data_IF_406469135830
#
_entry.id   IF_406469135830
#
_cell.length_a   1.000
_cell.length_b   1.000
_cell.length_c   1.000
_cell.angle_alpha   90.00
_cell.angle_beta   90.00
_cell.angle_gamma   90.00
#
_symmetry.space_group_name_H-M   'P 1'
#
loop_
_entity.id
_entity.type
_entity.pdbx_description
1 polymer ?
#
# COMPACT_ATOMS: atom_id res chain seq x y z
N UNK A 1 -20.59 5.26 3.35
CA UNK A 1 -18.94 5.97 3.18
C UNK A 1 -18.94 7.05 2.29
N UNK A 2 -18.40 8.19 2.87
CA UNK A 2 -17.96 9.66 1.93
C UNK A 2 -17.56 9.00 0.60
N UNK A 3 -17.36 9.65 -0.63
CA UNK A 3 -16.61 9.55 -1.64
C UNK A 3 -15.41 9.68 -1.52
N UNK A 4 -14.70 10.45 -1.18
CA UNK A 4 -13.22 10.37 -0.28
C UNK A 4 -12.59 9.16 -0.03
N UNK A 5 -13.48 8.41 1.05
CA UNK A 5 -13.11 7.07 1.84
C UNK A 5 -13.29 6.26 0.91
N UNK A 6 -14.24 6.19 -0.50
CA UNK A 6 -13.94 5.54 -1.28
C UNK A 6 -12.89 5.03 -1.83
N UNK A 7 -12.08 5.99 -2.32
CA UNK A 7 -11.26 6.49 -3.37
C UNK A 7 -10.03 6.00 -2.21
N UNK A 8 -9.99 6.57 -0.89
CA UNK A 8 -8.90 5.55 -0.45
C UNK A 8 -9.03 4.30 -0.68
N UNK A 9 -9.83 3.73 -0.02
CA UNK A 9 -10.70 2.36 -0.37
C UNK A 9 -9.87 2.03 -1.47
N UNK A 10 -10.11 2.05 -2.75
CA UNK A 10 -9.87 1.94 -4.38
C UNK A 10 -8.42 1.98 -4.52
N UNK A 11 -7.82 3.24 -4.35
CA UNK A 11 -5.99 3.40 -4.51
C UNK A 11 -5.60 1.92 -3.43
N UNK A 12 -6.00 1.64 -2.30
CA UNK A 12 -5.11 0.79 -1.70
C UNK A 12 -5.43 -0.17 -2.08
N UNK A 13 -6.62 -0.80 -3.37
CA UNK A 13 -6.65 -2.64 -3.56
C UNK A 13 -5.88 -2.52 -5.16
N UNK A 14 -5.60 -0.91 -5.89
CA UNK A 14 -4.88 -1.27 -6.49
C UNK A 14 -3.15 -0.79 -6.34
N UNK A 15 -3.13 -0.56 -5.10
CA UNK A 15 -1.80 -0.44 -4.55
C UNK A 15 -1.42 -1.89 -4.41
N UNK A 16 -1.85 -2.69 -3.51
CA UNK A 16 -2.05 -4.21 -3.64
C UNK A 16 -1.87 -5.57 -4.69
N UNK A 17 -3.28 -4.90 -5.63
CA UNK A 17 -2.63 -5.62 -6.90
C UNK A 17 -1.79 -5.28 -7.32
N UNK A 18 -1.27 -4.03 -7.76
CA UNK A 18 0.05 -3.74 -8.18
C UNK A 18 1.41 -4.17 -7.43
N UNK A 19 1.62 -4.54 -6.01
CA UNK A 19 2.72 -5.03 -5.48
C UNK A 19 2.62 -6.29 -5.89
N UNK A 20 1.48 -7.38 -5.77
CA UNK A 20 1.21 -8.53 -6.09
C UNK A 20 1.53 -9.01 -7.20
N UNK A 21 1.28 -8.35 -8.29
CA UNK A 21 1.59 -8.40 -9.51
C UNK A 21 3.07 -8.47 -9.48
N UNK A 22 3.61 -7.32 -9.49
CA UNK A 22 5.40 -7.27 -9.14
C UNK A 22 5.95 -8.45 -8.71
N UNK A 23 5.23 -8.71 -7.51
CA UNK A 23 6.54 -9.93 -6.30
C UNK A 23 6.27 -11.22 -7.92
N UNK A 24 5.03 -11.69 -8.38
CA UNK A 24 4.40 -12.54 -8.81
C UNK A 24 5.94 -12.35 -10.53
N UNK A 25 5.90 -11.40 -10.71
CA UNK A 25 6.87 -11.21 -11.67
C UNK A 25 8.04 -11.39 -11.40
N UNK A 26 8.67 -11.69 -9.81
CA UNK A 26 9.73 -11.76 -9.90
C UNK A 26 10.26 -13.12 -9.54
N UNK A 27 9.18 -14.23 -9.73
CA UNK A 27 9.60 -14.79 -10.11
C UNK A 27 9.68 -16.35 -11.24
N UNK A 28 9.35 -15.36 -12.30
CA UNK A 28 9.69 -16.08 -13.76
C UNK A 28 10.84 -16.43 -13.80
N UNK A 29 11.43 -17.12 -14.73
CA UNK A 29 12.86 -17.48 -14.73
C UNK A 29 13.34 -16.38 -16.25
N UNK A 30 12.84 -15.74 -16.45
CA UNK A 30 13.30 -14.75 -17.44
C UNK A 30 14.03 -13.49 -16.89
N UNK A 31 13.66 -13.18 -15.02
CA UNK A 31 14.17 -12.39 -14.48
C UNK A 31 15.64 -12.42 -13.91
N UNK A 32 16.17 -13.91 -14.10
CA UNK A 32 17.24 -14.15 -14.61
C UNK A 32 18.50 -13.56 -12.84
N UNK A 33 17.11 -13.50 -12.00
CA UNK A 33 17.95 -13.06 -10.59
C UNK A 33 18.90 -14.51 -9.97
N UNK A 34 20.26 -13.66 -9.62
CA UNK A 34 21.06 -15.21 -9.21
C UNK A 34 20.38 -15.98 -8.06
N UNK A 35 19.90 -15.29 -7.41
CA UNK A 35 18.74 -15.49 -5.91
C UNK A 35 17.70 -16.08 -6.47
N UNK A 36 17.34 -17.16 -7.35
CA UNK A 36 15.90 -17.31 -7.60
C UNK A 36 14.92 -17.02 -6.48
N UNK A 37 13.89 -16.50 -6.72
CA UNK A 37 13.01 -16.22 -5.84
C UNK A 37 12.24 -17.25 -5.56
N UNK A 38 12.29 -18.09 -4.47
CA UNK A 38 11.01 -19.03 -4.70
C UNK A 38 9.96 -18.77 -4.79
N UNK A 39 9.05 -20.03 -4.95
CA UNK A 39 7.28 -19.77 -5.49
C UNK A 39 6.81 -20.24 -3.55
N UNK A 40 7.56 -20.46 -2.99
CA UNK A 40 7.31 -21.19 -1.29
C UNK A 40 7.31 -19.24 -0.75
N UNK A 41 8.65 -18.37 -0.89
CA UNK A 41 8.23 -16.61 -0.65
C UNK A 41 7.81 -16.17 -1.26
N UNK A 42 7.84 -16.44 -2.65
CA UNK A 42 6.50 -15.12 -3.52
C UNK A 42 4.81 -15.54 -2.89
N UNK A 43 4.62 -16.75 -2.70
CA UNK A 43 3.29 -17.05 -1.85
C UNK A 43 3.01 -16.78 -0.14
N UNK A 44 4.41 -17.00 0.56
CA UNK A 44 3.86 -15.87 1.80
C UNK A 44 4.28 -14.68 1.74
N UNK A 45 4.30 -13.94 0.89
CA UNK A 45 4.61 -12.80 0.85
C UNK A 45 3.12 -12.22 0.51
N UNK A 46 2.70 -13.20 -0.65
CA UNK A 46 1.39 -12.86 -0.98
C UNK A 46 -0.12 -12.96 0.09
N UNK A 47 0.26 -14.00 1.08
CA UNK A 47 -0.03 -13.88 2.48
C UNK A 47 -0.21 -13.59 3.28
N UNK A 48 0.98 -12.73 3.70
CA UNK A 48 1.28 -11.67 4.07
C UNK A 48 0.27 -10.57 4.15
N UNK A 49 0.63 -9.56 2.72
CA UNK A 49 0.01 -8.55 1.92
C UNK A 49 -1.68 -8.94 2.47
N UNK A 50 -1.73 -10.23 1.81
CA UNK A 50 -3.48 -10.75 1.69
C UNK A 50 -4.24 -10.39 3.47
N UNK A 51 -3.57 -10.77 4.15
CA UNK A 51 -4.10 -10.64 5.95
C UNK A 51 -3.84 -9.31 6.38
N UNK A 52 -2.95 -8.47 5.86
CA UNK A 52 -2.53 -7.34 6.23
C UNK A 52 -3.67 -6.26 5.94
N UNK A 53 -3.64 -6.91 4.63
CA UNK A 53 -5.17 -5.89 3.84
C UNK A 53 -6.56 -6.49 4.12
N UNK A 54 -7.14 -7.55 4.48
CA UNK A 54 -7.87 -7.82 5.71
C UNK A 54 -8.10 -7.21 6.78
N UNK A 55 -6.65 -6.96 7.42
CA UNK A 55 -6.77 -6.83 9.21
C UNK A 55 -6.69 -5.04 9.04
N UNK A 56 -6.54 -4.18 7.75
CA UNK A 56 -7.02 -3.02 7.58
C UNK A 56 -8.50 -3.06 6.99
N UNK A 57 -8.86 -3.35 6.36
CA UNK A 57 -10.54 -3.78 5.78
C UNK A 57 -11.30 -3.85 7.20
N UNK A 58 -10.94 -4.93 8.09
CA UNK A 58 -11.93 -5.55 9.46
C UNK A 58 -11.84 -3.73 10.31
N UNK A 59 -10.82 -3.35 10.43
CA UNK A 59 -10.38 -2.53 10.77
C UNK A 59 -11.38 -1.15 10.74
N UNK A 60 -11.28 -0.93 9.48
CA UNK A 60 -12.11 0.30 8.98
C UNK A 60 -13.24 0.18 8.72
N UNK A 61 -13.82 -1.27 8.64
CA UNK A 61 -15.56 -1.26 8.87
C UNK A 61 -15.89 -1.46 10.44
N UNK A 62 -14.97 -1.67 11.66
CA UNK A 62 -15.41 -1.60 12.89
C UNK A 62 -15.07 -0.06 13.27
N UNK A 63 -14.74 0.86 12.48
CA UNK A 63 -14.94 2.80 12.49
C UNK A 63 -13.78 3.27 13.22
N UNK A 64 -12.36 2.07 13.98
CA UNK A 64 -11.33 2.41 14.69
C UNK A 64 -10.16 3.37 14.36
N UNK A 65 -9.98 3.89 14.57
CA UNK A 65 -9.30 5.10 13.76
C UNK A 65 -7.84 4.73 14.04
N UNK A 66 -7.41 3.50 14.31
CA UNK A 66 -6.14 2.94 13.92
C UNK A 66 -6.10 2.35 12.70
N UNK A 67 -7.37 2.13 11.93
CA UNK A 67 -7.45 1.38 10.46
C UNK A 67 -6.46 1.94 9.36
N UNK A 68 -6.40 3.63 9.80
CA UNK A 68 -5.61 4.43 8.77
C UNK A 68 -4.19 4.20 9.04
N UNK A 69 -3.38 4.42 10.48
CA UNK A 69 -2.70 4.05 10.57
C UNK A 69 -2.00 2.46 9.96
N UNK A 70 -2.41 1.96 10.39
CA UNK A 70 -2.43 0.58 9.83
C UNK A 70 -2.08 0.26 8.14
N UNK A 71 -3.53 0.74 7.74
CA UNK A 71 -3.41 1.41 6.47
C UNK A 71 -1.87 1.92 5.56
N UNK A 72 -1.43 2.72 6.63
CA UNK A 72 -0.39 3.59 5.75
C UNK A 72 1.13 2.39 6.28
N UNK A 73 1.12 2.30 7.38
CA UNK A 73 2.15 1.38 7.44
C UNK A 73 2.11 -0.08 6.16
N UNK A 74 0.77 -0.64 5.97
CA UNK A 74 0.99 -1.49 4.81
C UNK A 74 1.25 -0.94 3.41
N UNK A 75 1.07 -0.23 3.41
CA UNK A 75 1.58 1.09 2.22
C UNK A 75 3.06 1.44 1.85
N UNK A 76 3.31 1.43 2.94
CA UNK A 76 4.84 1.90 3.36
C UNK A 76 5.99 0.54 3.56
N UNK A 77 5.28 -0.34 3.68
CA UNK A 77 5.98 -2.02 3.29
C UNK A 77 5.63 -2.07 1.85
N UNK A 78 4.60 -2.14 1.44
CA UNK A 78 4.75 -1.95 -0.40
C UNK A 78 5.69 -1.09 -1.05
N UNK A 79 5.75 0.05 -0.86
CA UNK A 79 7.08 0.77 -0.74
C UNK A 79 8.19 0.37 -1.26
N UNK A 80 8.68 -0.24 0.18
CA UNK A 80 9.99 -0.58 0.86
C UNK A 80 10.06 -2.34 -0.20
N UNK A 81 9.00 -2.77 -0.16
CA UNK A 81 9.27 -3.88 -1.70
C UNK A 81 9.37 -3.76 -2.55
N UNK A 82 8.49 -2.77 -3.29
CA UNK A 82 9.28 -2.17 -4.53
C UNK A 82 10.84 -1.64 -4.84
N UNK A 83 11.32 -0.94 -3.53
CA UNK A 83 12.92 -0.36 -3.49
C UNK A 83 13.67 -1.38 -3.46
N UNK A 84 13.23 -2.69 -2.47
CA UNK A 84 14.18 -3.76 -2.83
C UNK A 84 13.98 -4.84 -4.16
N UNK A 85 12.64 -4.65 -4.91
CA UNK A 85 12.55 -5.16 -6.07
C UNK A 85 13.78 -4.12 -7.53
N UNK A 86 13.69 -3.53 -7.01
CA UNK A 86 14.20 -2.32 -7.42
C UNK A 86 15.95 -2.67 -7.30
N UNK A 87 16.39 -2.76 -6.12
CA UNK A 87 17.99 -3.26 -5.74
C UNK A 87 18.19 -4.42 -6.33
N UNK A 88 17.71 -5.84 -5.91
CA UNK A 88 17.56 -6.93 -6.71
C UNK A 88 17.86 -7.19 -8.32
N UNK A 89 17.02 -6.22 -8.97
CA UNK A 89 17.18 -6.11 -10.58
C UNK A 89 18.33 -5.51 -10.62
N UNK A 90 18.42 -4.71 -9.77
CA UNK A 90 19.99 -4.19 -10.61
C UNK A 90 21.36 -4.55 -10.11
N UNK A 91 21.33 -5.08 -8.85
CA UNK A 91 22.41 -5.59 -8.23
C UNK A 91 22.50 -6.80 -8.43
N UNK A 92 21.63 -7.76 -8.54
CA UNK A 92 21.24 -9.32 -7.98
C UNK A 92 20.72 -9.95 -9.82
N UNK A 93 20.79 -9.25 -10.85
CA UNK A 93 20.31 -9.97 -11.71
C UNK A 93 21.02 -9.80 -13.03
N UNK A 94 21.28 -10.74 -14.12
CA UNK A 94 21.75 -11.04 -15.04
C UNK A 94 21.04 -10.81 -16.17
N UNK A 95 19.65 -10.54 -16.13
CA UNK A 95 18.45 -9.96 -16.82
C UNK A 95 19.00 -8.86 -17.76
N UNK A 96 18.56 -8.88 -19.48
CA UNK A 96 18.71 -8.20 -19.88
C UNK A 96 18.18 -6.41 -19.96
N UNK A 97 19.19 -5.42 -20.09
CA UNK A 97 18.45 -4.11 -19.90
C UNK A 97 17.48 -4.05 -20.49
N UNK A 98 16.59 -4.10 -20.89
CA UNK A 98 15.05 -3.88 -21.31
C UNK A 98 14.32 -4.94 -20.17
N UNK A 99 14.64 -5.85 -19.53
CA UNK A 99 13.89 -6.25 -18.53
C UNK A 99 13.74 -5.79 -17.17
N UNK A 100 14.83 -5.09 -16.90
CA UNK A 100 15.53 -4.27 -15.66
C UNK A 100 14.86 -2.97 -15.91
N UNK A 101 14.41 -2.63 -16.74
CA UNK A 101 13.78 -0.93 -17.44
C UNK A 101 12.16 -1.36 -17.17
N UNK A 102 12.03 -2.17 -17.63
CA UNK A 102 10.47 -2.45 -17.84
C UNK A 102 10.10 -2.80 -15.97
N UNK A 103 10.84 -3.96 -15.34
CA UNK A 103 10.86 -4.10 -13.38
C UNK A 103 11.09 -2.45 -12.99
N UNK A 104 11.75 -1.57 -13.73
CA UNK A 104 12.26 -0.48 -12.88
C UNK A 104 10.77 0.65 -13.10
N UNK A 105 10.63 0.78 -14.24
CA UNK A 105 9.38 1.50 -14.41
C UNK A 105 8.27 0.66 -13.70
N UNK A 106 7.88 -0.39 -14.19
CA UNK A 106 6.67 -0.83 -12.73
C UNK A 106 6.93 -0.63 -11.45
N UNK A 107 8.09 -0.59 -10.80
CA UNK A 107 8.36 -0.40 -9.51
C UNK A 107 8.12 0.71 -9.41
N UNK A 108 8.25 1.90 -9.86
CA UNK A 108 8.70 3.20 -9.98
C UNK A 108 7.34 3.57 -10.10
N UNK A 109 5.78 3.03 -10.77
CA UNK A 109 4.72 3.08 -11.14
C UNK A 109 3.92 2.74 -10.09
N UNK A 110 4.53 1.90 -9.31
CA UNK A 110 3.88 1.24 -8.15
C UNK A 110 3.82 2.17 -6.45
N UNK A 111 5.73 2.65 -6.61
CA UNK A 111 5.94 3.97 -5.82
C UNK A 111 5.00 5.18 -5.35
N UNK A 112 4.93 5.66 -7.35
CA UNK A 112 3.82 6.76 -7.34
C UNK A 112 2.62 6.56 -7.16
N UNK A 113 1.84 5.29 -7.18
CA UNK A 113 0.74 5.06 -6.90
C UNK A 113 0.54 5.19 -5.36
N UNK A 114 1.73 4.23 -4.65
CA UNK A 114 1.32 4.64 -3.27
C UNK A 114 1.40 5.83 -2.51
N UNK A 115 2.23 6.45 -3.21
CA UNK A 115 2.40 7.76 -2.80
C UNK A 115 1.73 8.66 -2.92
N UNK A 116 0.70 8.30 -4.25
CA UNK A 116 -0.74 8.87 -4.37
C UNK A 116 -1.78 8.87 -3.10
N UNK A 117 -1.87 7.32 -3.29
CA UNK A 117 -2.60 7.22 -2.06
C UNK A 117 -2.41 7.80 -0.61
N UNK A 118 -0.94 7.80 -0.06
CA UNK A 118 -0.77 8.51 0.96
C UNK A 118 -1.45 9.77 1.04
N UNK A 119 -1.38 10.48 -0.27
CA UNK A 119 -1.78 12.30 -0.07
C UNK A 119 -3.37 12.07 0.22
N UNK A 120 -3.94 10.96 -0.49
CA UNK A 120 -5.21 10.99 0.06
C UNK A 120 -5.64 10.71 1.50
N UNK A 121 -5.07 9.51 1.64
CA UNK A 121 -5.17 8.84 3.08
C UNK A 121 -5.29 10.25 4.13
N UNK A 122 -3.64 11.17 3.71
CA UNK A 122 -3.97 12.58 4.76
C UNK A 122 -4.82 13.29 4.49
N UNK A 123 -5.44 13.87 3.15
CA UNK A 123 -6.03 14.49 3.29
C UNK A 123 -7.71 14.09 4.13
N UNK A 124 -8.35 12.81 3.71
CA UNK A 124 -9.32 12.19 5.05
C UNK A 124 -8.94 12.87 6.11
N UNK A 125 -7.70 11.78 6.50
CA UNK A 125 -7.46 12.38 8.04
C UNK A 125 -7.47 13.78 8.67
N UNK A 126 -7.43 14.73 7.77
CA UNK A 126 -7.41 15.86 7.83
C UNK A 126 -8.74 16.10 8.24
N UNK A 127 -9.94 15.53 7.15
CA UNK A 127 -11.23 15.72 7.09
C UNK A 127 -11.87 15.45 8.60
N UNK A 128 -11.62 13.76 8.86
CA UNK A 128 -12.11 13.31 9.99
C UNK A 128 -11.53 13.73 11.46
N UNK A 129 -10.38 14.45 11.05
CA UNK A 129 -9.96 15.05 12.83
C UNK A 129 -10.96 16.48 12.96
N UNK A 130 -11.11 17.47 11.71
CA UNK A 130 -11.85 18.57 11.75
C UNK A 130 -13.33 18.36 12.63
N UNK A 131 -13.90 16.95 11.59
CA UNK A 131 -15.26 16.72 12.37
C UNK A 131 -15.51 16.30 13.77
N UNK A 132 -14.12 15.30 13.85
CA UNK A 132 -14.77 15.39 15.36
C UNK A 132 -13.86 16.07 16.61
N UNK A 133 -13.37 17.56 16.28
CA UNK A 133 -13.17 18.47 16.67
C UNK A 133 -14.79 19.45 16.98
N UNK A 134 -15.49 19.41 15.44
CA UNK A 134 -16.36 20.00 15.67
C UNK A 134 -17.65 19.64 16.49
N UNK A 135 -17.72 18.06 16.61
CA UNK A 135 -18.34 17.50 17.24
C UNK A 135 -18.30 17.76 18.81
N UNK A 136 -17.24 17.98 19.37
CA UNK A 136 -16.61 17.98 20.75
C UNK A 136 -17.53 19.49 20.88
N UNK A 137 -17.01 20.75 20.47
CA UNK A 137 -17.12 21.90 20.40
C UNK A 137 -18.60 22.00 20.55
N UNK A 138 -19.25 21.59 19.73
CA UNK A 138 -21.12 21.86 20.01
C UNK A 138 -21.26 21.02 21.02
N UNK A 139 -20.96 19.86 21.09
CA UNK A 139 -21.60 19.38 22.49
C UNK A 139 -20.80 20.30 23.86
N UNK A 140 -20.08 20.81 23.76
CA UNK A 140 -19.61 21.74 25.20
C UNK A 140 -20.06 22.88 24.94
N UNK A 141 -20.88 23.58 23.60
CA UNK A 141 -22.00 24.83 23.36
C UNK A 141 -23.11 24.10 24.20
N UNK A 142 -23.22 22.98 24.07
CA UNK A 142 -24.78 22.55 24.35
C UNK A 142 -24.67 22.38 25.84
N UNK A 143 -24.08 21.75 26.50
CA UNK A 143 -23.48 21.26 27.89
C UNK A 143 -23.74 23.45 28.75
N UNK A 144 -23.40 23.90 28.13
CA UNK A 144 -23.55 25.49 28.72
C UNK A 144 -24.82 26.69 28.54
N UNK A 145 -25.60 25.89 27.49
CA UNK A 145 -27.25 26.04 27.49
C UNK A 145 -27.94 25.69 28.65
#
# INVERSE_FOLDING_TARGET
MKNEEKKVIYWAVISLVFFLLVNWLMTLDFMRLDRRVLLSEAVRVTIIAGVFYLATILLAYLKMKISYYLMAVVVAIYTVGFVGMLATMFTGSSANIIVKLVMAALSAFGIIVNFYWFILAFKLRAIFQRESLEKRLNKNKQLKK
#
